data_IF_635351234835
#
_entry.id   IF_635351234835
#
_cell.length_a   1.000
_cell.length_b   1.000
_cell.length_c   1.000
_cell.angle_alpha   90.00
_cell.angle_beta   90.00
_cell.angle_gamma   90.00
#
_symmetry.space_group_name_H-M   'P 1'
#
loop_
_entity.id
_entity.type
_entity.pdbx_description
1 polymer ?
#
# COMPACT_ATOMS: atom_id res chain seq x y z
N UNK A 1 -20.62 -1.85 71.24
CA UNK A 1 -20.36 -2.43 69.90
C UNK A 1 -20.10 -1.49 68.03
N UNK A 2 -18.58 -1.23 68.27
CA UNK A 2 -18.40 -0.81 66.85
C UNK A 2 -18.17 -1.89 66.27
N UNK A 3 -18.43 -1.57 65.00
CA UNK A 3 -18.30 -1.93 63.86
C UNK A 3 -17.16 -2.10 62.73
N UNK A 4 -16.71 -2.97 62.32
CA UNK A 4 -15.68 -2.88 61.58
C UNK A 4 -15.92 -2.72 60.16
N UNK A 5 -14.90 -1.44 60.20
CA UNK A 5 -14.44 -0.95 58.45
C UNK A 5 -13.42 -1.69 57.82
N UNK A 6 -13.57 -3.41 57.01
CA UNK A 6 -13.34 -3.83 56.03
C UNK A 6 -12.04 -2.81 55.16
N UNK A 7 -10.66 -2.39 55.45
CA UNK A 7 -9.97 -1.43 54.61
C UNK A 7 -9.45 -2.27 53.53
N UNK A 8 -9.69 -2.09 51.91
CA UNK A 8 -9.51 -2.02 50.54
C UNK A 8 -7.98 -1.39 50.88
N UNK A 9 -6.98 -2.18 50.30
CA UNK A 9 -5.41 -1.84 50.45
C UNK A 9 -5.66 -1.09 48.60
N UNK A 10 -5.18 0.27 48.55
CA UNK A 10 -4.96 1.07 47.49
C UNK A 10 -3.38 1.25 47.94
N UNK A 11 -2.31 0.68 46.79
CA UNK A 11 -0.58 0.66 47.00
C UNK A 11 -0.95 2.48 46.16
N UNK A 12 -0.48 3.35 46.60
CA UNK A 12 0.23 4.10 45.80
C UNK A 12 1.71 4.94 46.56
N UNK A 13 2.41 3.97 45.49
CA UNK A 13 3.71 4.03 45.45
C UNK A 13 4.17 5.36 44.61
N UNK A 14 4.41 6.67 45.62
CA UNK A 14 5.13 7.95 45.49
C UNK A 14 6.77 7.76 45.06
N UNK A 15 7.34 7.75 43.95
CA UNK A 15 8.34 8.28 43.67
C UNK A 15 8.91 8.92 42.40
N UNK A 16 9.60 10.06 42.60
CA UNK A 16 9.78 11.71 41.68
C UNK A 16 10.54 11.02 40.51
N UNK A 17 9.82 11.33 39.34
CA UNK A 17 10.51 11.84 38.01
C UNK A 17 10.55 10.87 36.94
N UNK A 18 9.63 11.28 36.27
CA UNK A 18 9.52 10.73 34.72
C UNK A 18 8.95 9.26 34.33
N UNK A 19 7.51 8.98 35.11
CA UNK A 19 6.80 7.90 34.21
C UNK A 19 5.55 8.61 33.23
N UNK A 20 5.35 8.34 32.03
CA UNK A 20 4.66 8.39 31.56
C UNK A 20 3.02 8.51 31.62
N UNK A 21 3.19 6.90 32.35
CA UNK A 21 2.22 6.15 32.24
C UNK A 21 1.58 5.79 33.65
N UNK A 22 0.03 5.25 33.84
CA UNK A 22 -0.54 4.44 34.71
C UNK A 22 -1.22 3.26 34.42
N UNK A 23 -1.22 2.19 34.87
CA UNK A 23 -2.11 1.06 35.03
C UNK A 23 -2.93 0.62 35.74
N UNK A 24 -3.66 -0.26 35.10
CA UNK A 24 -4.65 -0.45 35.82
C UNK A 24 -5.34 -1.86 35.42
N UNK A 25 -5.56 -2.92 36.68
CA UNK A 25 -5.54 -4.17 36.67
C UNK A 25 -7.33 -4.04 36.72
N UNK A 26 -8.08 -4.75 35.34
CA UNK A 26 -9.26 -4.72 35.41
C UNK A 26 -9.49 -6.32 35.32
N UNK A 27 -10.80 -6.71 35.80
CA UNK A 27 -10.97 -8.23 35.60
C UNK A 27 -10.72 -9.07 34.66
N UNK A 28 -11.01 -8.46 33.50
CA UNK A 28 -10.37 -9.02 32.27
C UNK A 28 -9.43 -8.67 31.30
N UNK A 29 -8.26 -7.52 31.93
CA UNK A 29 -7.66 -6.71 31.04
C UNK A 29 -6.89 -5.63 31.74
N UNK A 30 -5.85 -5.44 31.03
CA UNK A 30 -4.85 -4.14 31.69
C UNK A 30 -5.01 -2.91 30.60
N UNK A 31 -5.38 -2.30 31.80
CA UNK A 31 -5.52 -0.53 31.21
C UNK A 31 -4.14 0.47 31.49
N UNK A 32 -3.43 0.75 30.46
CA UNK A 32 -2.41 1.60 30.87
C UNK A 32 -2.84 3.37 29.78
N UNK A 33 -2.82 4.50 30.64
CA UNK A 33 -2.95 5.26 30.54
C UNK A 33 -1.69 6.03 30.29
N UNK A 34 -1.61 7.05 29.36
CA UNK A 34 -0.37 8.25 28.73
C UNK A 34 -0.71 9.20 29.15
N UNK A 35 -0.23 9.78 30.33
CA UNK A 35 -0.32 11.67 30.32
C UNK A 35 0.29 12.28 29.01
N UNK A 36 1.16 11.73 28.41
CA UNK A 36 1.86 12.68 27.53
C UNK A 36 0.54 12.55 26.18
N UNK A 37 0.09 11.26 25.88
CA UNK A 37 -0.92 11.14 24.50
C UNK A 37 -2.76 10.93 25.04
N UNK A 38 -2.81 11.75 26.44
CA UNK A 38 -3.97 11.38 27.37
C UNK A 38 -4.77 10.77 26.52
N UNK A 39 -4.48 9.40 26.79
CA UNK A 39 -5.48 8.36 26.33
C UNK A 39 -4.88 7.17 26.79
N UNK A 40 -6.26 6.36 27.00
CA UNK A 40 -6.61 5.09 27.50
C UNK A 40 -5.92 3.85 26.23
N UNK A 41 -5.43 2.55 26.95
CA UNK A 41 -5.38 1.02 25.83
C UNK A 41 -5.85 0.44 26.55
N UNK A 42 -6.23 -0.82 26.30
CA UNK A 42 -6.64 -1.57 27.08
C UNK A 42 -6.27 -2.95 26.55
N UNK A 43 -5.58 -3.59 27.05
CA UNK A 43 -5.01 -4.82 26.50
C UNK A 43 -6.16 -6.22 27.51
N UNK A 44 -6.26 -6.88 26.58
CA UNK A 44 -6.77 -8.57 27.27
C UNK A 44 -5.91 -8.95 27.42
N UNK A 45 -6.27 -9.84 28.75
CA UNK A 45 -5.40 -10.34 29.69
C UNK A 45 -4.78 -11.90 28.44
N UNK A 46 -5.85 -12.65 27.53
CA UNK A 46 -5.75 -13.59 26.81
C UNK A 46 -4.25 -13.08 25.73
N UNK A 47 -4.80 -11.80 25.23
CA UNK A 47 -3.49 -11.45 24.36
C UNK A 47 -2.51 -10.79 24.81
N UNK A 48 -2.08 -10.71 26.03
CA UNK A 48 -0.76 -10.36 26.72
C UNK A 48 0.22 -11.55 26.87
N UNK A 49 -0.55 -12.73 27.36
CA UNK A 49 -0.16 -14.14 27.56
C UNK A 49 0.06 -14.53 26.28
N UNK A 50 -0.40 -14.73 25.59
CA UNK A 50 -0.34 -14.93 24.06
C UNK A 50 0.82 -14.28 23.52
N UNK A 51 1.29 -12.96 23.47
CA UNK A 51 2.04 -12.21 23.03
C UNK A 51 3.12 -12.28 24.07
N UNK A 52 3.70 -13.02 25.07
CA UNK A 52 4.76 -13.15 26.37
C UNK A 52 5.90 -13.47 25.31
N UNK A 53 7.26 -12.38 25.37
CA UNK A 53 8.22 -12.83 24.94
C UNK A 53 9.40 -13.47 25.44
N UNK A 54 9.02 -14.15 26.60
CA UNK A 54 9.96 -15.06 27.29
C UNK A 54 10.71 -15.75 26.37
N UNK A 55 12.01 -16.37 26.81
CA UNK A 55 12.25 -17.73 25.87
C UNK A 55 11.63 -18.94 25.29
N UNK A 56 10.52 -19.12 25.90
CA UNK A 56 9.68 -20.39 25.88
C UNK A 56 8.68 -20.23 25.06
N UNK A 57 8.24 -18.80 24.95
CA UNK A 57 7.07 -18.38 24.05
C UNK A 57 7.86 -17.59 22.91
N UNK A 58 8.32 -17.16 22.57
CA UNK A 58 9.57 -16.55 21.43
C UNK A 58 10.45 -16.69 21.49
N UNK A 59 10.79 -17.34 20.00
CA UNK A 59 12.13 -17.86 19.20
C UNK A 59 12.73 -16.09 19.07
N UNK A 60 13.27 -15.84 19.22
CA UNK A 60 14.57 -14.42 19.13
C UNK A 60 15.83 -14.80 18.19
N UNK A 61 15.71 -15.78 17.94
CA UNK A 61 16.91 -16.53 16.74
C UNK A 61 15.88 -16.04 15.10
N UNK A 62 14.75 -16.72 15.22
CA UNK A 62 13.66 -16.88 14.16
C UNK A 62 12.96 -15.50 13.98
N UNK A 63 12.68 -14.60 15.06
CA UNK A 63 11.66 -13.93 15.45
C UNK A 63 10.40 -14.10 15.09
N UNK A 64 10.40 -15.50 16.05
CA UNK A 64 8.74 -16.00 15.70
C UNK A 64 8.04 -16.19 17.08
N UNK A 65 6.84 -16.43 16.58
CA UNK A 65 6.39 -17.03 18.27
C UNK A 65 6.45 -18.69 18.17
N UNK A 66 6.46 -18.86 19.71
CA UNK A 66 6.65 -20.42 20.19
C UNK A 66 5.41 -21.29 20.50
N UNK A 67 4.51 -19.72 20.80
CA UNK A 67 3.72 -20.24 22.08
C UNK A 67 2.20 -20.45 21.25
N UNK A 68 2.24 -21.70 21.57
CA UNK A 68 0.50 -22.49 20.90
C UNK A 68 -0.62 -21.98 21.47
N UNK A 69 -1.39 -21.27 21.25
CA UNK A 69 -2.40 -20.41 21.66
C UNK A 69 -3.52 -21.57 21.84
N UNK A 70 -3.66 -22.44 21.29
CA UNK A 70 -4.32 -23.31 22.38
C UNK A 70 -4.33 -24.03 23.09
N UNK A 71 -2.85 -24.29 23.73
CA UNK A 71 -2.36 -24.36 25.40
C UNK A 71 -2.62 -23.28 26.18
N UNK A 72 -3.33 -22.24 25.98
CA UNK A 72 -3.40 -20.73 26.71
C UNK A 72 -5.59 -21.05 27.35
N UNK A 73 -5.51 -21.60 28.69
CA UNK A 73 -6.89 -21.12 28.58
C UNK A 73 -7.77 -20.36 28.59
N UNK A 74 -8.99 -20.14 28.02
CA UNK A 74 -9.97 -19.34 28.11
C UNK A 74 -9.99 -18.42 29.26
N UNK A 75 -9.75 -19.06 29.96
CA UNK A 75 -10.00 -18.24 31.88
C UNK A 75 -8.45 -17.27 32.15
N UNK A 76 -7.62 -17.64 31.40
CA UNK A 76 -6.66 -16.54 31.65
C UNK A 76 -6.59 -15.61 32.35
N UNK A 77 -5.64 -15.41 33.45
CA UNK A 77 -6.34 -14.60 34.49
C UNK A 77 -5.02 -14.13 35.31
N UNK A 78 -4.36 -12.99 35.68
CA UNK A 78 -3.26 -12.56 36.74
C UNK A 78 -3.48 -13.70 37.97
N UNK A 79 -2.53 -14.52 38.33
CA UNK A 79 -2.64 -14.97 40.04
C UNK A 79 -1.71 -13.99 40.76
N UNK A 80 -0.65 -13.23 40.34
CA UNK A 80 0.10 -12.11 40.95
C UNK A 80 0.87 -11.32 39.89
N UNK A 81 0.72 -9.81 40.33
CA UNK A 81 1.20 -8.99 39.61
C UNK A 81 2.59 -8.31 40.30
N UNK A 82 3.49 -8.24 39.71
CA UNK A 82 4.82 -7.37 40.78
C UNK A 82 5.37 -6.15 39.45
N UNK A 83 5.57 -4.97 40.06
CA UNK A 83 6.62 -4.00 39.21
C UNK A 83 8.02 -4.80 39.88
N UNK A 84 8.60 -4.49 38.50
CA UNK A 84 10.25 -5.24 39.09
C UNK A 84 11.12 -3.61 39.19
N UNK A 85 10.45 -2.72 38.11
CA UNK A 85 11.19 -1.45 37.89
C UNK A 85 9.86 -0.49 37.53
N UNK A 86 9.89 0.92 37.04
CA UNK A 86 9.63 2.04 37.12
C UNK A 86 8.35 2.10 35.17
N UNK A 87 9.47 1.11 34.67
CA UNK A 87 8.61 0.76 33.43
C UNK A 87 8.37 -0.31 32.82
N UNK A 88 8.78 -1.57 33.43
CA UNK A 88 8.48 -2.90 33.74
C UNK A 88 7.42 -3.96 34.80
N UNK A 89 6.84 -4.73 34.33
CA UNK A 89 6.08 -5.19 34.93
C UNK A 89 5.97 -6.79 34.53
N UNK A 90 6.06 -8.07 35.90
CA UNK A 90 5.76 -9.31 35.64
C UNK A 90 4.31 -9.42 35.97
N UNK A 91 3.48 -10.70 34.60
CA UNK A 91 2.40 -11.30 35.64
C UNK A 91 2.61 -12.65 35.98
N UNK A 92 2.53 -13.08 36.81
CA UNK A 92 2.36 -14.50 37.40
C UNK A 92 1.20 -14.97 36.46
N UNK A 93 0.50 -15.62 35.28
CA UNK A 93 -0.42 -16.31 35.45
C UNK A 93 -1.12 -17.55 36.13
N UNK A 94 -2.12 -17.57 35.75
CA UNK A 94 -3.27 -18.53 36.79
C UNK A 94 -2.93 -20.25 35.82
N UNK A 95 -1.98 -20.50 34.80
CA UNK A 95 -1.27 -21.26 33.94
C UNK A 95 0.01 -21.57 34.69
N UNK A 96 0.30 -20.79 36.04
CA UNK A 96 1.65 -21.01 36.12
C UNK A 96 2.82 -20.24 35.31
N UNK A 97 2.98 -19.80 34.27
CA UNK A 97 3.67 -19.29 33.51
C UNK A 97 4.14 -18.21 34.26
N UNK A 98 5.31 -16.99 33.84
CA UNK A 98 5.88 -15.43 34.12
C UNK A 98 5.55 -15.07 33.15
N UNK A 99 5.12 -14.08 32.64
CA UNK A 99 5.42 -13.13 31.80
C UNK A 99 6.32 -11.52 31.82
N UNK A 100 6.70 -11.02 31.17
CA UNK A 100 7.61 -9.21 31.95
C UNK A 100 7.07 -8.75 30.17
N UNK A 101 6.31 -7.60 31.04
CA UNK A 101 6.33 -6.11 30.34
C UNK A 101 6.87 -5.22 30.24
N UNK A 102 7.43 -4.24 29.28
CA UNK A 102 7.74 -2.64 29.32
C UNK A 102 6.47 -2.32 29.48
N UNK A 103 6.21 -1.15 29.68
CA UNK A 103 5.03 -0.50 29.72
C UNK A 103 5.01 0.54 27.94
N UNK A 104 5.91 0.68 27.97
CA UNK A 104 6.35 2.23 26.75
C UNK A 104 6.54 1.14 25.43
N UNK A 105 7.35 -0.13 25.77
CA UNK A 105 6.72 -0.89 23.99
C UNK A 105 5.50 -1.35 23.82
N UNK A 106 4.23 -1.81 25.40
CA UNK A 106 3.50 -2.08 25.56
C UNK A 106 2.10 -1.31 24.37
N UNK A 107 2.17 -0.19 25.08
CA UNK A 107 1.45 1.21 25.01
C UNK A 107 2.07 1.22 23.49
N UNK A 108 3.21 1.65 22.88
CA UNK A 108 3.44 1.79 21.53
C UNK A 108 2.93 0.97 20.76
N UNK A 109 2.98 -0.47 20.74
CA UNK A 109 2.43 -1.38 20.41
C UNK A 109 1.31 -1.57 19.10
N UNK A 110 0.36 -0.61 19.65
CA UNK A 110 -0.97 -0.19 18.98
C UNK A 110 -1.16 0.63 18.34
N UNK A 111 0.09 1.69 18.62
CA UNK A 111 0.69 2.96 17.69
C UNK A 111 0.78 2.68 16.32
N UNK A 112 1.68 1.72 16.53
CA UNK A 112 1.93 1.06 15.03
C UNK A 112 1.54 0.58 13.92
N UNK A 113 0.24 -0.24 14.52
CA UNK A 113 -0.92 -0.16 13.70
C UNK A 113 -2.11 1.27 13.26
N UNK A 114 -2.33 1.67 14.31
CA UNK A 114 -3.33 3.04 14.29
C UNK A 114 -2.34 4.73 13.64
N UNK A 115 -1.03 4.54 13.47
CA UNK A 115 -0.11 6.05 12.61
C UNK A 115 0.17 4.71 11.76
N UNK A 116 -0.28 4.60 10.54
CA UNK A 116 0.00 4.59 9.42
C UNK A 116 -0.05 6.48 8.84
N UNK A 117 0.99 6.63 8.49
CA UNK A 117 1.36 8.01 8.55
C UNK A 117 0.38 8.82 7.81
N UNK A 118 0.04 9.84 8.65
CA UNK A 118 -1.18 10.71 8.30
C UNK A 118 -0.36 11.62 6.86
N UNK A 119 0.16 11.31 6.51
CA UNK A 119 0.94 11.94 4.87
C UNK A 119 -0.13 11.70 4.03
N UNK A 120 -1.21 12.13 4.05
CA UNK A 120 -2.07 11.81 3.18
C UNK A 120 -1.80 11.97 1.77
N UNK A 121 -2.24 11.34 0.71
CA UNK A 121 -2.17 11.21 -0.41
C UNK A 121 -2.46 12.33 -1.25
N UNK A 122 -1.61 13.02 -1.68
CA UNK A 122 -2.15 14.60 -2.50
C UNK A 122 -2.68 14.08 -3.84
N UNK A 123 -4.06 14.11 -4.08
CA UNK A 123 -4.58 14.07 -4.82
C UNK A 123 -4.69 15.02 -6.00
N UNK A 124 -4.46 14.97 -7.09
CA UNK A 124 -3.95 15.82 -8.13
C UNK A 124 -4.77 15.48 -9.81
N UNK A 125 -4.98 16.80 -10.39
CA UNK A 125 -5.09 16.71 -11.99
C UNK A 125 -4.09 17.83 -12.46
N UNK A 126 -4.37 18.09 -13.78
CA UNK A 126 -2.93 19.11 -14.14
C UNK A 126 -2.75 20.11 -13.18
N UNK A 127 -3.50 20.68 -13.07
CA UNK A 127 -3.61 22.20 -12.37
C UNK A 127 -2.70 22.13 -11.14
N UNK A 128 -2.86 21.09 -10.21
CA UNK A 128 -2.58 20.71 -9.13
C UNK A 128 -1.37 20.41 -9.37
N UNK A 129 -0.71 20.10 -9.77
CA UNK A 129 0.65 19.33 -10.35
C UNK A 129 1.79 20.76 -11.38
N UNK A 130 0.80 21.69 -11.70
CA UNK A 130 1.23 22.94 -12.17
C UNK A 130 2.69 22.81 -12.64
N UNK A 131 3.50 23.73 -12.31
CA UNK A 131 4.95 24.28 -13.33
C UNK A 131 5.81 23.04 -12.27
N UNK A 132 5.66 22.72 -11.35
CA UNK A 132 6.31 21.51 -10.54
C UNK A 132 6.76 20.29 -11.04
N UNK A 133 5.50 19.52 -11.50
CA UNK A 133 5.33 18.58 -12.18
C UNK A 133 5.81 17.75 -11.28
N UNK A 134 6.09 16.03 -11.69
CA UNK A 134 6.08 14.75 -11.15
C UNK A 134 7.56 15.03 -10.30
N UNK A 135 8.02 14.30 -9.13
CA UNK A 135 8.80 14.94 -8.31
C UNK A 135 10.42 13.86 -8.99
N UNK A 136 11.29 14.47 -9.14
CA UNK A 136 12.75 13.94 -9.87
C UNK A 136 14.15 13.53 -8.37
N UNK A 137 14.40 12.60 -9.07
CA UNK A 137 15.71 12.29 -8.23
C UNK A 137 17.06 11.96 -8.99
N UNK A 138 18.21 12.19 -8.24
CA UNK A 138 19.09 11.92 -9.67
C UNK A 138 19.17 10.47 -8.91
N UNK A 139 19.78 9.39 -10.21
CA UNK A 139 20.17 8.37 -9.91
C UNK A 139 20.77 7.73 -9.04
N UNK A 140 22.53 8.42 -9.08
CA UNK A 140 23.34 8.31 -8.10
C UNK A 140 23.13 8.56 -6.48
N UNK A 141 22.34 9.22 -5.92
CA UNK A 141 21.83 9.65 -5.11
C UNK A 141 20.77 8.87 -4.59
N UNK A 142 19.76 8.34 -5.04
CA UNK A 142 18.90 7.45 -5.43
C UNK A 142 19.44 5.83 -5.01
N UNK A 143 20.12 5.27 -5.48
CA UNK A 143 20.95 4.36 -5.35
C UNK A 143 21.56 4.38 -4.05
N UNK A 144 22.28 5.34 -3.92
CA UNK A 144 23.89 4.91 -2.76
C UNK A 144 23.17 6.09 -1.11
N UNK A 145 21.78 6.16 -1.39
CA UNK A 145 21.26 7.43 -0.17
C UNK A 145 19.87 6.92 0.21
N UNK A 146 19.74 6.18 1.23
CA UNK A 146 18.83 5.55 2.03
C UNK A 146 17.75 7.04 2.74
N UNK A 147 18.16 8.31 2.74
CA UNK A 147 17.36 9.29 3.15
C UNK A 147 16.77 9.84 1.71
N UNK A 148 17.16 9.39 0.66
CA UNK A 148 16.98 10.17 -0.76
C UNK A 148 16.11 8.84 -1.10
N UNK A 149 16.11 7.67 -1.37
CA UNK A 149 15.15 6.19 -1.17
C UNK A 149 14.27 6.99 -0.17
N UNK A 150 14.19 7.12 0.87
CA UNK A 150 13.07 7.55 1.87
C UNK A 150 11.82 8.78 0.91
N UNK A 151 12.55 9.66 0.57
CA UNK A 151 12.45 10.76 -0.04
C UNK A 151 11.30 10.07 -1.39
N UNK A 152 12.10 9.51 -1.73
CA UNK A 152 11.59 8.96 -2.74
C UNK A 152 10.19 8.36 -2.87
N UNK A 153 10.10 7.34 -2.09
CA UNK A 153 9.11 6.39 -1.71
C UNK A 153 7.97 7.20 -0.80
N UNK A 154 8.21 8.29 -0.59
CA UNK A 154 7.28 9.30 0.40
C UNK A 154 6.49 10.27 -0.54
N UNK A 155 7.39 10.56 -1.90
CA UNK A 155 6.68 11.15 -3.01
C UNK A 155 5.97 10.40 -3.88
N UNK A 156 5.91 8.88 -3.70
CA UNK A 156 5.00 7.76 -4.45
C UNK A 156 3.92 7.63 -3.98
N UNK A 157 4.12 7.68 -2.58
CA UNK A 157 3.00 7.32 -1.27
C UNK A 157 2.26 8.76 -1.74
N UNK A 158 2.80 10.00 -1.97
CA UNK A 158 1.77 11.08 -2.19
C UNK A 158 1.87 11.24 -3.12
N UNK A 159 1.88 11.70 -4.26
CA UNK A 159 2.06 12.08 -5.77
C UNK A 159 1.48 10.69 -6.42
N UNK A 160 2.21 9.52 -6.43
CA UNK A 160 1.75 8.33 -6.93
C UNK A 160 2.60 8.01 -7.97
N UNK A 161 3.47 9.11 -8.34
CA UNK A 161 4.94 9.57 -9.39
C UNK A 161 5.85 9.71 -9.01
N UNK A 162 7.39 8.95 -9.55
CA UNK A 162 8.68 10.25 -9.73
C UNK A 162 9.25 9.78 -10.36
N UNK A 163 10.40 10.55 -11.10
CA UNK A 163 11.16 10.08 -12.25
C UNK A 163 12.20 10.18 -11.64
N UNK A 164 13.20 9.23 -11.91
CA UNK A 164 14.85 9.13 -11.85
C UNK A 164 15.30 9.33 -12.95
N UNK A 165 16.52 10.70 -12.94
CA UNK A 165 17.09 11.00 -13.48
C UNK A 165 18.82 10.61 -13.83
N UNK A 166 19.38 10.78 -15.08
CA UNK A 166 20.91 10.56 -15.07
C UNK A 166 20.88 8.59 -14.97
N UNK A 167 20.17 8.06 -15.32
CA UNK A 167 19.98 6.51 -15.07
C UNK A 167 21.22 5.94 -16.14
N UNK A 168 20.88 6.54 -16.91
CA UNK A 168 21.71 6.29 -18.71
C UNK A 168 20.88 5.65 -19.38
N UNK A 169 21.73 4.84 -20.82
CA UNK A 169 20.76 4.65 -21.63
C UNK A 169 20.99 2.92 -21.71
N UNK A 170 21.80 2.07 -20.60
CA UNK A 170 21.79 1.00 -21.05
C UNK A 170 20.01 0.36 -20.29
N UNK A 171 19.42 -0.43 -20.89
CA UNK A 171 17.96 -1.13 -20.40
C UNK A 171 18.48 -1.95 -19.23
N UNK A 172 19.57 -2.72 -18.87
CA UNK A 172 19.90 -2.89 -17.25
C UNK A 172 19.80 -2.07 -16.41
N UNK A 173 19.62 -0.64 -16.50
CA UNK A 173 19.77 -0.23 -15.43
C UNK A 173 17.92 -0.14 -14.53
N UNK A 174 17.30 0.09 -15.60
CA UNK A 174 15.75 0.09 -14.47
C UNK A 174 15.63 -1.20 -13.83
N UNK A 175 17.04 -2.42 -13.69
CA UNK A 175 16.58 -3.55 -13.04
C UNK A 175 17.27 -3.23 -11.66
N UNK A 176 18.37 -2.00 -11.39
CA UNK A 176 18.50 -1.85 -10.44
C UNK A 176 17.99 -0.65 -9.66
N UNK A 177 17.46 -0.29 -10.39
CA UNK A 177 16.56 0.77 -9.91
C UNK A 177 14.97 0.01 -9.25
N UNK A 178 14.76 -1.06 -9.86
CA UNK A 178 13.56 -1.79 -9.15
C UNK A 178 14.30 -2.47 -7.70
N UNK A 179 15.32 -3.05 -8.35
CA UNK A 179 16.39 -3.64 -7.13
C UNK A 179 16.45 -3.06 -5.89
N UNK A 180 16.51 -1.69 -5.97
CA UNK A 180 16.58 -0.89 -5.09
C UNK A 180 15.61 -0.51 -3.65
N UNK A 181 14.66 -1.06 -4.63
CA UNK A 181 13.46 -0.83 -3.57
C UNK A 181 12.94 -2.80 -3.07
N UNK A 182 12.89 -3.39 -4.44
CA UNK A 182 12.76 -4.86 -3.73
C UNK A 182 12.72 -6.02 -5.24
N UNK A 183 12.91 -6.91 -5.08
CA UNK A 183 12.48 -7.75 -5.96
C UNK A 183 11.84 -7.90 -7.37
N UNK A 184 12.44 -7.65 -8.74
CA UNK A 184 11.13 -7.68 -9.75
C UNK A 184 10.14 -8.82 -9.71
N UNK A 185 8.74 -8.26 -10.17
CA UNK A 185 8.34 -9.18 -10.09
C UNK A 185 7.89 -9.44 -11.47
N UNK A 186 7.62 -10.73 -11.32
CA UNK A 186 7.74 -11.87 -12.93
C UNK A 186 6.48 -11.95 -13.56
N UNK A 187 6.40 -11.18 -14.71
CA UNK A 187 4.94 -11.95 -15.32
C UNK A 187 4.70 -12.42 -16.21
N UNK A 188 3.46 -13.00 -16.65
CA UNK A 188 3.83 -13.45 -18.10
C UNK A 188 4.27 -13.02 -19.32
N UNK A 189 4.65 -11.74 -19.37
CA UNK A 189 5.59 -10.65 -20.23
C UNK A 189 7.64 -11.04 -19.98
N UNK A 190 7.95 -12.03 -18.71
CA UNK A 190 8.99 -11.89 -18.71
C UNK A 190 9.21 -11.15 -17.16
N UNK A 191 10.52 -11.00 -16.90
CA UNK A 191 10.94 -10.32 -15.34
C UNK A 191 11.33 -8.50 -16.43
N UNK A 192 11.99 -8.72 -17.19
CA UNK A 192 12.29 -7.45 -17.66
C UNK A 192 11.65 -7.41 -19.22
N UNK A 193 10.47 -6.88 -19.40
CA UNK A 193 9.60 -6.31 -20.60
C UNK A 193 10.29 -5.26 -21.74
N UNK A 194 10.99 -5.74 -22.19
CA UNK A 194 11.73 -4.70 -23.55
C UNK A 194 10.27 -4.73 -24.33
N UNK A 195 10.07 -3.56 -24.59
CA UNK A 195 8.75 -3.48 -25.28
C UNK A 195 9.46 -2.25 -26.44
N UNK A 196 9.47 -2.67 -27.51
CA UNK A 196 9.59 -2.38 -28.96
C UNK A 196 8.30 -2.08 -29.60
N UNK A 197 8.43 -1.42 -30.82
CA UNK A 197 7.34 -1.66 -31.97
C UNK A 197 7.49 -2.89 -33.12
N UNK A 198 8.49 -3.67 -32.34
CA UNK A 198 8.11 -4.91 -33.04
C UNK A 198 7.02 -5.63 -32.53
N UNK A 199 5.89 -6.34 -33.65
CA UNK A 199 4.79 -7.20 -32.76
C UNK A 199 4.76 -8.16 -31.98
N UNK A 200 5.71 -8.23 -31.64
CA UNK A 200 5.97 -9.36 -30.43
C UNK A 200 4.68 -9.33 -29.38
N UNK A 201 4.12 -10.19 -28.99
CA UNK A 201 3.58 -10.36 -28.19
C UNK A 201 1.71 -10.56 -28.35
N UNK A 202 1.44 -9.42 -30.33
CA UNK A 202 0.48 -9.29 -30.33
C UNK A 202 -0.20 -8.02 -29.54
N UNK A 203 0.18 -7.78 -28.41
CA UNK A 203 -0.29 -6.55 -27.45
C UNK A 203 -0.48 -4.67 -28.08
N UNK A 204 -1.33 -3.90 -27.93
CA UNK A 204 -1.84 -2.87 -28.63
C UNK A 204 -0.26 -1.76 -28.21
N UNK A 205 0.23 -2.52 -26.92
CA UNK A 205 1.96 -2.15 -26.63
C UNK A 205 2.98 -1.91 -27.26
N UNK A 206 2.90 -2.80 -28.60
CA UNK A 206 4.11 -2.72 -29.35
C UNK A 206 3.81 -2.25 -31.25
N UNK A 207 2.65 -1.22 -30.56
CA UNK A 207 2.21 -0.86 -31.98
C UNK A 207 2.68 1.05 -31.84
N UNK A 208 2.42 1.63 -32.66
CA UNK A 208 2.51 2.99 -33.23
C UNK A 208 1.56 3.63 -32.42
N UNK A 209 0.62 3.50 -32.28
CA UNK A 209 -1.01 3.80 -32.23
C UNK A 209 -1.26 4.64 -30.60
N UNK A 210 -1.82 5.42 -30.63
CA UNK A 210 -2.03 5.97 -28.96
C UNK A 210 -2.74 4.80 -27.80
N UNK A 211 -1.76 5.14 -26.92
CA UNK A 211 -2.81 4.18 -25.60
C UNK A 211 -3.44 5.43 -24.72
N UNK A 212 -4.61 5.34 -24.60
CA UNK A 212 -5.50 5.67 -23.57
C UNK A 212 -5.18 5.21 -21.12
N UNK A 213 -5.25 6.34 -21.17
CA UNK A 213 -5.19 5.96 -19.85
C UNK A 213 -5.48 4.67 -19.20
N UNK A 214 -5.10 3.75 -18.48
CA UNK A 214 -5.37 2.37 -18.43
C UNK A 214 -4.29 2.20 -16.73
N UNK A 215 -4.77 0.92 -16.46
CA UNK A 215 -3.93 0.02 -15.28
C UNK A 215 -3.69 -0.91 -16.21
N UNK A 216 -2.36 -1.51 -15.62
CA UNK A 216 -1.61 -2.80 -15.92
C UNK A 216 -2.03 -3.73 -15.08
N UNK A 217 -2.04 -5.23 -15.69
CA UNK A 217 -2.70 -6.45 -15.26
C UNK A 217 -3.87 -6.56 -14.37
N UNK A 218 -4.49 -5.75 -14.67
CA UNK A 218 -6.02 -5.79 -13.98
C UNK A 218 -6.78 -7.35 -13.77
N UNK A 219 -6.29 -7.66 -14.74
CA UNK A 219 -6.98 -9.61 -14.64
C UNK A 219 -5.66 -10.48 -13.60
N UNK A 220 -4.95 -9.96 -12.84
CA UNK A 220 -4.03 -10.73 -11.83
C UNK A 220 -4.81 -10.21 -10.66
N UNK A 221 -4.96 -11.61 -9.83
CA UNK A 221 -4.88 -11.42 -8.57
C UNK A 221 -3.72 -10.49 -8.14
N UNK A 222 -2.49 -10.72 -7.99
CA UNK A 222 -1.34 -10.05 -7.26
C UNK A 222 -0.99 -9.09 -8.71
N UNK A 223 -2.06 -7.95 -9.12
CA UNK A 223 -1.33 -7.09 -9.82
C UNK A 223 -0.44 -6.64 -9.20
N UNK A 224 0.58 -5.75 -10.61
CA UNK A 224 1.52 -4.74 -10.05
C UNK A 224 1.44 -3.95 -9.51
N UNK A 225 2.39 -3.66 -8.45
CA UNK A 225 2.25 -2.87 -7.60
C UNK A 225 2.53 -0.90 -8.07
N UNK A 226 3.72 -1.43 -8.35
CA UNK A 226 4.95 -0.01 -8.50
C UNK A 226 5.03 -0.45 -9.88
N UNK A 227 4.98 0.07 -11.18
CA UNK A 227 5.66 -0.05 -12.85
C UNK A 227 6.65 0.95 -13.02
N UNK A 228 7.40 0.85 -13.86
CA UNK A 228 8.46 1.42 -14.07
C UNK A 228 9.02 1.30 -15.81
N UNK A 229 9.21 2.51 -16.16
CA UNK A 229 9.48 3.15 -17.61
C UNK A 229 10.82 3.54 -18.09
N UNK A 230 11.49 2.78 -18.65
CA UNK A 230 12.71 3.19 -18.56
C UNK A 230 12.96 3.67 -20.61
N UNK A 231 12.54 4.98 -20.82
CA UNK A 231 12.81 4.93 -22.32
C UNK A 231 14.43 4.84 -22.83
N UNK A 232 14.60 3.68 -23.74
CA UNK A 232 16.11 3.41 -24.17
C UNK A 232 16.19 3.98 -24.97
N UNK A 233 15.28 4.25 -25.87
CA UNK A 233 15.16 4.66 -27.39
C UNK A 233 14.01 5.91 -27.13
N UNK A 234 14.11 6.83 -27.80
CA UNK A 234 12.54 8.28 -27.76
C UNK A 234 12.78 7.81 -29.30
N UNK A 235 10.59 7.86 -29.56
CA UNK A 235 10.80 8.04 -30.93
C UNK A 235 10.92 9.57 -31.49
N UNK A 236 10.56 9.65 -32.40
CA UNK A 236 11.15 10.67 -33.79
C UNK A 236 10.25 12.04 -32.86
N UNK A 237 8.90 11.77 -33.38
CA UNK A 237 8.07 12.79 -33.13
C UNK A 237 6.80 11.70 -32.39
N UNK A 238 6.59 12.52 -31.42
CA UNK A 238 5.27 12.36 -30.20
C UNK A 238 5.73 11.33 -29.35
N UNK A 239 5.14 10.06 -28.86
CA UNK A 239 5.52 9.18 -27.46
C UNK A 239 5.34 9.39 -26.18
N UNK A 240 5.36 10.94 -25.77
CA UNK A 240 4.78 11.07 -24.91
C UNK A 240 4.29 9.89 -23.67
N UNK A 241 4.62 10.09 -22.58
CA UNK A 241 3.82 9.24 -21.24
C UNK A 241 2.70 10.23 -20.54
N UNK A 242 1.68 9.44 -20.54
CA UNK A 242 0.56 10.15 -19.93
C UNK A 242 0.55 9.60 -18.54
N UNK A 243 0.23 10.23 -17.40
CA UNK A 243 -0.45 10.20 -16.33
C UNK A 243 -1.55 10.95 -15.85
N UNK A 244 -2.69 10.10 -15.30
CA UNK A 244 -4.29 10.47 -14.92
C UNK A 244 -4.21 9.98 -13.08
N UNK A 245 -4.13 10.71 -12.63
CA UNK A 245 -4.87 10.01 -10.70
C UNK A 245 -6.03 9.47 -11.12
N UNK A 246 -5.84 8.22 -10.81
CA UNK A 246 -7.40 7.65 -10.68
C UNK A 246 -7.84 7.92 -9.74
N UNK A 247 -7.55 8.16 -8.43
CA UNK A 247 -8.13 8.20 -6.99
C UNK A 247 -9.09 9.75 -7.03
N UNK A 248 -8.27 10.69 -7.95
CA UNK A 248 -8.66 11.91 -7.88
C UNK A 248 -9.72 12.02 -9.24
N UNK A 249 -9.76 11.13 -10.00
CA UNK A 249 -10.98 11.14 -10.90
C UNK A 249 -12.18 10.06 -10.03
N UNK A 250 -11.92 8.99 -9.18
CA UNK A 250 -12.97 8.43 -8.75
C UNK A 250 -13.55 9.41 -7.78
N UNK A 251 -12.94 10.33 -7.12
CA UNK A 251 -13.20 11.77 -6.20
C UNK A 251 -14.32 12.18 -6.75
N UNK A 252 -13.84 12.69 -8.44
CA UNK A 252 -14.72 13.41 -9.02
C UNK A 252 -15.86 12.87 -9.44
N UNK A 253 -15.95 11.50 -9.76
CA UNK A 253 -17.12 10.41 -9.74
C UNK A 253 -17.86 10.31 -8.88
N UNK A 254 -17.61 10.46 -7.75
CA UNK A 254 -18.04 10.26 -6.03
C UNK A 254 -18.74 11.63 -5.88
N UNK A 255 -18.41 12.70 -6.50
CA UNK A 255 -19.17 14.16 -6.02
C UNK A 255 -19.85 14.48 -7.31
N UNK A 256 -19.43 13.77 -8.65
CA UNK A 256 -20.65 14.25 -9.56
C UNK A 256 -21.82 13.25 -10.01
N UNK A 257 -21.23 12.21 -9.60
CA UNK A 257 -22.40 10.81 -9.75
C UNK A 257 -22.15 9.94 -9.09
N UNK A 258 -22.58 10.36 -7.96
CA UNK A 258 -22.54 9.03 -6.91
C UNK A 258 -23.20 7.81 -6.89
N UNK A 259 -24.14 7.35 -7.44
CA UNK A 259 -24.70 6.18 -7.94
C UNK A 259 -24.22 5.38 -8.98
N UNK A 260 -22.94 6.20 -9.87
CA UNK A 260 -22.38 5.72 -10.62
C UNK A 260 -20.82 5.09 -10.43
N UNK A 261 -20.19 5.81 -9.25
CA UNK A 261 -19.50 5.31 -7.88
C UNK A 261 -19.43 4.79 -7.03
N UNK A 262 -21.14 4.16 -6.22
CA UNK A 262 -21.37 3.14 -5.88
C UNK A 262 -21.60 1.90 -6.58
N UNK A 263 -21.75 1.71 -8.14
CA UNK A 263 -22.10 1.03 -8.77
C UNK A 263 -20.71 -0.11 -9.53
N UNK A 264 -19.10 1.13 -9.43
CA UNK A 264 -17.99 0.85 -9.94
C UNK A 264 -17.18 0.33 -8.38
N UNK A 265 -17.80 1.22 -7.44
CA UNK A 265 -17.06 0.27 -6.17
C UNK A 265 -17.58 -1.00 -5.47
N UNK A 266 -18.71 -1.44 -6.03
CA UNK A 266 -19.73 -2.34 -5.05
C UNK A 266 -19.41 -3.13 -6.39
N UNK A 267 -19.91 -3.61 -7.35
CA UNK A 267 -20.05 -4.28 -8.21
C UNK A 267 -19.16 -5.23 -8.75
N UNK A 268 -18.86 -6.40 -8.75
CA UNK A 268 -17.81 -7.61 -9.05
C UNK A 268 -18.06 -7.21 -10.92
N UNK A 269 -17.14 -7.01 -11.20
CA UNK A 269 -17.04 -7.62 -12.76
C UNK A 269 -15.20 -8.53 -12.70
N UNK A 270 -15.65 -9.20 -13.53
CA UNK A 270 -14.20 -10.00 -14.31
C UNK A 270 -13.73 -9.84 -15.73
N UNK A 271 -12.19 -9.06 -14.85
CA UNK A 271 -11.11 -8.74 -15.76
C UNK A 271 -10.82 -10.03 -16.39
N UNK A 272 -10.36 -9.97 -17.52
CA UNK A 272 -9.51 -11.40 -18.28
C UNK A 272 -8.49 -10.80 -19.23
N UNK A 273 -7.51 -11.94 -19.61
CA UNK A 273 -6.60 -12.08 -20.15
C UNK A 273 -6.65 -13.24 -20.99
N UNK A 274 -6.71 -14.05 -21.94
CA UNK A 274 -7.14 -14.70 -22.84
C UNK A 274 -6.19 -14.62 -23.67
N UNK A 275 -5.13 -15.83 -24.22
CA UNK A 275 -4.16 -15.70 -25.40
C UNK A 275 -4.37 -17.29 -25.59
N UNK A 276 -5.03 -17.43 -26.57
CA UNK A 276 -5.70 -19.70 -26.49
C UNK A 276 -4.45 -20.13 -26.48
N UNK A 277 -3.94 -20.95 -25.91
CA UNK A 277 -3.04 -22.10 -25.34
C UNK A 277 -1.97 -21.46 -25.10
N UNK A 278 -1.93 -20.43 -24.32
CA UNK A 278 -0.47 -19.93 -23.44
C UNK A 278 -0.97 -19.04 -22.15
N UNK A 279 -2.47 -18.72 -22.25
CA UNK A 279 -2.99 -17.80 -20.62
C UNK A 279 -3.61 -17.89 -20.76
N UNK A 280 -4.21 -17.66 -19.48
CA UNK A 280 -5.90 -18.09 -18.89
C UNK A 280 -5.67 -16.93 -17.69
N UNK A 281 -6.11 -15.61 -17.32
CA UNK A 281 -5.57 -14.81 -16.08
C UNK A 281 -7.03 -14.64 -16.41
N UNK A 282 -7.70 -14.48 -14.87
CA UNK A 282 -8.92 -13.92 -14.53
C UNK A 282 -8.97 -13.41 -13.12
N UNK A 283 -9.73 -12.28 -12.93
CA UNK A 283 -9.58 -11.38 -11.72
C UNK A 283 -10.82 -10.77 -11.33
N UNK A 284 -11.69 -11.12 -10.93
CA UNK A 284 -13.14 -10.74 -10.15
C UNK A 284 -13.29 -10.00 -8.83
N UNK A 285 -13.51 -9.11 -9.06
CA UNK A 285 -13.88 -7.33 -8.05
C UNK A 285 -13.96 -6.52 -8.92
N UNK A 286 -14.36 -5.16 -8.17
CA UNK A 286 -14.88 -3.78 -7.94
C UNK A 286 -14.24 -3.14 -8.98
N UNK A 287 -14.14 -2.02 -9.90
CA UNK A 287 -13.51 -0.78 -10.82
C UNK A 287 -12.50 -0.14 -9.80
N UNK A 288 -13.19 -0.04 -8.52
CA UNK A 288 -12.75 1.05 -7.86
C UNK A 288 -12.94 0.53 -6.34
N UNK A 289 -11.57 0.35 -5.63
CA UNK A 289 -11.78 -0.30 -4.56
C UNK A 289 -11.35 0.27 -3.50
N UNK A 290 -12.01 0.19 -1.98
CA UNK A 290 -11.64 1.03 -0.88
C UNK A 290 -11.45 0.10 -0.22
N UNK A 291 -10.32 0.22 1.07
CA UNK A 291 -10.56 -0.24 1.69
C UNK A 291 -11.82 0.34 3.41
N UNK A 292 -11.69 -0.39 4.44
CA UNK A 292 -13.24 -0.81 6.00
C UNK A 292 -13.26 0.82 6.16
N UNK A 293 -11.91 1.21 5.94
CA UNK A 293 -12.67 2.98 6.26
C UNK A 293 -12.61 3.98 5.38
N UNK A 294 -13.29 3.51 3.81
CA UNK A 294 -13.35 4.13 2.44
C UNK A 294 -12.17 4.72 2.20
N UNK A 295 -11.29 4.46 2.04
CA UNK A 295 -10.17 5.18 1.49
C UNK A 295 -9.53 4.29 0.55
N UNK A 296 -8.81 5.17 -0.78
CA UNK A 296 -8.88 4.29 -2.13
C UNK A 296 -7.75 3.35 -2.21
N UNK A 297 -8.30 2.37 -2.76
CA UNK A 297 -7.13 1.32 -2.61
C UNK A 297 -6.70 0.67 -3.53
N UNK A 298 -7.61 0.84 -4.74
CA UNK A 298 -7.08 0.14 -6.26
C UNK A 298 -8.12 0.53 -7.08
N UNK A 299 -7.42 1.06 -8.28
CA UNK A 299 -7.96 1.16 -9.55
C UNK A 299 -7.98 0.02 -10.82
N UNK A 300 -8.80 -0.65 -10.95
CA UNK A 300 -9.10 -1.65 -11.68
C UNK A 300 -9.45 -1.10 -13.32
N UNK A 301 -8.80 -0.36 -14.21
CA UNK A 301 -9.21 0.42 -15.33
C UNK A 301 -8.22 -0.10 -16.47
N UNK A 302 -8.86 -0.95 -17.36
CA UNK A 302 -7.82 -1.32 -19.11
C UNK A 302 -9.06 -1.10 -19.68
N UNK A 303 -9.47 -0.19 -20.49
CA UNK A 303 -10.15 -0.07 -21.90
C UNK A 303 -9.96 -1.05 -22.69
N UNK A 304 -8.86 -1.50 -22.90
CA UNK A 304 -8.51 -2.43 -23.75
C UNK A 304 -8.47 -4.34 -23.47
N UNK A 305 -9.00 -4.27 -22.48
CA UNK A 305 -9.06 -5.50 -21.85
C UNK A 305 -10.35 -6.01 -21.91
N UNK A 306 -10.65 -7.40 -22.30
CA UNK A 306 -12.26 -7.53 -22.20
C UNK A 306 -12.70 -7.63 -19.97
N UNK A 307 -14.42 -7.24 -20.09
CA UNK A 307 -14.83 -7.71 -19.17
C UNK A 307 -15.80 -7.84 -19.54
N UNK A 308 -16.03 -8.97 -18.78
CA UNK A 308 -17.01 -9.90 -19.10
C UNK A 308 -18.31 -9.71 -17.30
N UNK A 309 -19.53 -9.58 -17.64
CA UNK A 309 -20.31 -9.15 -17.31
C UNK A 309 -21.66 -10.20 -17.29
N UNK A 310 -21.43 -10.82 -17.47
CA UNK A 310 -22.22 -12.20 -18.15
C UNK A 310 -23.05 -12.50 -16.80
N UNK A 311 -22.44 -12.56 -16.06
CA UNK A 311 -22.82 -12.84 -14.52
C UNK A 311 -23.95 -12.30 -13.64
N UNK A 312 -24.41 -11.24 -14.13
CA UNK A 312 -24.62 -9.95 -13.99
C UNK A 312 -26.01 -9.67 -14.27
N UNK A 313 -27.10 -9.49 -13.31
CA UNK A 313 -28.22 -9.35 -13.95
C UNK A 313 -28.62 -8.18 -15.43
N UNK A 314 -29.56 -7.72 -15.91
CA UNK A 314 -29.67 -6.98 -17.00
C UNK A 314 -29.40 -5.56 -16.59
N UNK A 315 -29.96 -5.56 -15.41
CA UNK A 315 -30.16 -4.02 -15.01
C UNK A 315 -28.74 -3.49 -13.86
N UNK A 316 -28.24 -4.37 -13.55
CA UNK A 316 -26.51 -4.56 -12.97
C UNK A 316 -25.76 -4.06 -14.24
N UNK A 317 -25.89 -4.91 -15.33
CA UNK A 317 -25.12 -4.59 -17.01
C UNK A 317 -25.16 -3.35 -17.17
N UNK A 318 -26.36 -2.69 -17.50
CA UNK A 318 -26.73 -1.14 -17.85
C UNK A 318 -26.53 -0.42 -16.98
N UNK A 319 -26.56 -0.39 -15.52
CA UNK A 319 -25.77 0.65 -14.54
C UNK A 319 -24.01 0.38 -14.68
N UNK A 320 -23.49 -0.75 -15.20
CA UNK A 320 -22.45 -0.56 -15.19
C UNK A 320 -21.88 -0.56 -16.12
N UNK A 321 -22.44 0.01 -17.41
CA UNK A 321 -22.06 0.65 -18.99
C UNK A 321 -22.12 1.88 -18.52
N UNK A 322 -23.33 2.46 -17.78
CA UNK A 322 -23.62 4.03 -18.05
C UNK A 322 -22.12 4.46 -16.85
N UNK A 323 -21.97 3.95 -15.75
CA UNK A 323 -20.86 4.27 -14.71
C UNK A 323 -19.58 4.20 -15.12
N UNK A 324 -19.33 2.92 -16.11
CA UNK A 324 -17.99 3.16 -16.47
C UNK A 324 -17.75 3.90 -17.72
N UNK A 325 -18.25 4.02 -18.70
CA UNK A 325 -18.60 5.38 -19.46
C UNK A 325 -18.66 7.04 -18.63
N UNK A 326 -19.18 6.81 -17.68
CA UNK A 326 -18.88 8.35 -17.05
C UNK A 326 -17.71 8.62 -16.39
N UNK A 327 -17.08 7.83 -16.20
CA UNK A 327 -15.71 7.59 -14.91
C UNK A 327 -14.54 7.48 -16.08
N UNK A 328 -14.78 6.93 -17.44
CA UNK A 328 -13.69 7.32 -18.43
C UNK A 328 -14.14 8.78 -19.06
N UNK A 329 -14.93 8.67 -18.93
CA UNK A 329 -14.99 10.44 -19.59
C UNK A 329 -14.53 11.55 -18.79
N UNK A 330 -14.57 11.07 -17.44
CA UNK A 330 -13.51 12.04 -16.66
C UNK A 330 -11.82 11.83 -16.65
N UNK A 331 -11.65 10.56 -16.67
CA UNK A 331 -10.48 10.17 -16.49
C UNK A 331 -9.84 10.59 -18.47
N UNK A 332 -10.93 10.68 -19.27
CA UNK A 332 -10.23 11.75 -20.69
C UNK A 332 -10.29 12.58 -20.90
N UNK A 333 -10.79 13.78 -19.59
CA UNK A 333 -10.54 15.15 -19.54
C UNK A 333 -8.96 16.24 -19.46
N UNK A 334 -9.26 17.01 -20.43
CA UNK A 334 -7.75 17.11 -20.28
C UNK A 334 -6.81 18.07 -19.40
N UNK A 335 -8.14 18.17 -18.64
CA UNK A 335 -7.57 18.71 -16.80
C UNK A 335 -7.34 17.66 -16.04
N UNK A 336 -7.62 16.47 -16.23
CA UNK A 336 -6.79 15.68 -15.49
C UNK A 336 -6.11 14.99 -16.61
N UNK A 337 -5.95 14.98 -17.63
CA UNK A 337 -4.11 14.53 -17.84
C UNK A 337 -3.30 15.31 -17.50
N UNK A 338 -1.84 14.26 -17.30
CA UNK A 338 -0.20 15.35 -17.18
C UNK A 338 0.08 14.69 -18.03
N UNK A 339 1.07 15.12 -19.31
CA UNK A 339 2.01 14.75 -20.21
C UNK A 339 3.08 14.82 -19.87
N UNK A 340 3.50 13.59 -20.40
CA UNK A 340 5.66 13.77 -19.89
C UNK A 340 6.30 13.09 -20.78
N UNK A 341 7.04 14.39 -21.80
CA UNK A 341 8.56 13.84 -22.39
C UNK A 341 9.43 13.06 -21.49
N UNK A 342 9.49 11.68 -21.29
CA UNK A 342 10.82 10.70 -20.98
C UNK A 342 12.10 11.19 -22.13
N UNK A 343 13.15 11.85 -21.07
CA UNK A 343 14.32 11.21 -21.83
C UNK A 343 14.79 10.31 -21.93
N UNK A 344 15.97 10.08 -22.62
CA UNK A 344 16.59 8.52 -22.74
C UNK A 344 17.44 8.20 -21.28
N UNK A 345 17.26 9.10 -20.71
CA UNK A 345 18.34 8.73 -19.32
C UNK A 345 17.25 8.87 -18.05
N UNK A 346 16.16 8.87 -18.26
CA UNK A 346 14.91 8.35 -17.07
C UNK A 346 14.33 7.49 -17.40
N UNK A 347 14.33 7.12 -16.08
CA UNK A 347 12.97 6.28 -15.24
C UNK A 347 11.85 6.50 -14.45
N UNK A 348 10.63 6.19 -15.20
CA UNK A 348 9.18 6.81 -14.48
C UNK A 348 8.88 6.09 -13.64
N UNK A 349 8.79 5.86 -12.06
CA UNK A 349 8.16 4.89 -11.36
C UNK A 349 7.12 5.35 -11.08
N UNK A 350 5.92 4.94 -10.97
CA UNK A 350 4.59 5.02 -10.80
C UNK A 350 3.46 3.89 -10.11
N UNK A 351 2.62 4.50 -9.16
CA UNK A 351 1.56 3.73 -8.42
C UNK A 351 0.76 2.75 -9.04
N UNK A 352 1.02 1.84 -9.75
CA UNK A 352 -0.18 1.24 -10.91
C UNK A 352 -1.77 0.65 -10.35
N UNK A 353 -2.09 0.79 -8.56
CA UNK A 353 -3.02 1.05 -7.97
C UNK A 353 -3.86 1.96 -7.72
N UNK A 354 -3.21 3.46 -8.59
CA UNK A 354 -3.83 4.73 -8.08
C UNK A 354 -3.61 5.30 -9.64
N UNK A 355 -2.21 5.36 -10.54
CA UNK A 355 -2.07 6.22 -11.62
C UNK A 355 -2.51 5.31 -12.80
N UNK A 356 -3.37 6.01 -13.83
CA UNK A 356 -3.68 5.13 -15.19
C UNK A 356 -2.68 5.82 -15.62
N UNK A 357 -1.66 5.15 -16.89
CA UNK A 357 -0.90 5.59 -17.47
C UNK A 357 -1.49 5.12 -19.06
N UNK A 358 -0.60 6.17 -19.83
CA UNK A 358 -0.79 5.77 -21.43
C UNK A 358 0.34 6.65 -22.15
N UNK A 359 0.21 6.71 -23.48
CA UNK A 359 0.84 6.94 -24.58
C UNK A 359 0.47 7.81 -25.48
N UNK A 360 0.94 8.97 -26.08
CA UNK A 360 0.79 9.48 -27.50
C UNK A 360 1.02 8.78 -28.68
N UNK A 361 0.57 8.62 -29.71
CA UNK A 361 0.80 8.06 -31.17
C UNK A 361 2.36 8.79 -31.39
N UNK A 362 2.56 7.76 -32.04
CA UNK A 362 4.24 8.41 -32.43
C UNK A 362 4.87 7.69 -33.79
N UNK A 363 6.00 8.40 -34.63
CA UNK A 363 6.88 8.17 -35.67
C UNK A 363 8.18 7.13 -35.06
N UNK A 364 8.74 6.88 -36.39
CA UNK A 364 10.23 6.24 -36.08
C UNK A 364 9.86 4.76 -35.08
N UNK A 365 11.04 5.07 -34.76
CA UNK A 365 11.29 3.87 -33.98
C UNK A 365 11.04 3.85 -31.91
N UNK A 366 11.06 3.25 -31.28
CA UNK A 366 10.90 3.69 -30.10
C UNK A 366 11.36 2.29 -28.84
N UNK A 367 12.25 2.72 -28.65
CA UNK A 367 12.14 1.19 -26.96
C UNK A 367 12.42 1.71 -25.74
N UNK A 368 11.57 1.05 -24.85
CA UNK A 368 11.03 1.52 -23.65
C UNK A 368 11.14 -0.22 -23.21
N UNK A 369 11.66 0.26 -21.77
CA UNK A 369 12.16 -1.74 -21.00
C UNK A 369 10.94 -1.12 -19.47
N UNK A 370 10.01 -2.13 -19.72
CA UNK A 370 9.04 -1.99 -18.18
C UNK A 370 9.41 -3.16 -17.54
N UNK A 371 9.23 -2.94 -16.02
CA UNK A 371 9.53 -3.94 -15.03
C UNK A 371 8.60 -3.36 -13.70
N UNK A 372 8.02 -4.44 -13.22
CA UNK A 372 6.79 -4.46 -12.15
C UNK A 372 7.30 -4.44 -10.97
N UNK A 373 6.77 -4.11 -9.68
CA UNK A 373 7.56 -4.60 -8.78
C UNK A 373 6.25 -4.91 -7.96
N UNK A 374 5.76 -5.65 -7.15
CA UNK A 374 4.86 -5.97 -5.91
C UNK A 374 4.58 -4.83 -5.06
N UNK A 375 3.01 -4.56 -4.92
CA UNK A 375 2.66 -3.76 -3.73
C UNK A 375 3.50 -3.85 -2.37
N UNK A 376 3.41 -5.45 -1.86
CA UNK A 376 3.71 -5.45 -0.95
C UNK A 376 5.45 -4.75 -0.56
N UNK A 377 6.36 -5.52 -1.79
CA UNK A 377 7.94 -5.25 -1.92
C UNK A 377 7.84 -3.72 -1.64
N UNK A 378 7.09 -2.81 -2.65
CA UNK A 378 6.97 -1.25 -1.88
C UNK A 378 6.70 -0.93 -0.86
N UNK A 379 5.44 -1.18 -0.16
CA UNK A 379 5.11 -1.40 1.39
C UNK A 379 6.45 -1.41 2.34
N UNK A 380 7.11 -2.65 2.17
CA UNK A 380 7.98 -3.19 2.70
C UNK A 380 8.84 -2.72 3.29
N UNK A 381 9.77 -2.28 2.01
CA UNK A 381 10.80 -1.08 1.99
C UNK A 381 10.33 0.19 2.27
N UNK A 382 9.03 0.68 2.10
CA UNK A 382 8.74 2.26 2.55
C UNK A 382 8.82 2.15 4.37
N UNK A 383 7.86 0.77 4.84
CA UNK A 383 7.82 0.73 5.71
C UNK A 383 9.23 0.55 6.76
N UNK A 384 10.25 0.05 6.41
CA UNK A 384 11.47 -0.27 6.89
C UNK A 384 11.98 1.47 6.81
N UNK A 385 11.99 2.22 6.15
CA UNK A 385 12.65 3.42 6.09
C UNK A 385 11.47 4.30 6.58
N UNK A 386 10.17 4.21 7.11
CA UNK A 386 9.46 4.57 7.80
C UNK A 386 8.63 5.55 7.32
N UNK A 387 7.88 5.33 6.07
CA UNK A 387 7.06 5.99 5.27
C UNK A 387 5.95 5.64 5.23
#
# INVERSE_FOLDING_TARGET
>A
MLKNLSKRFVYFCNVTRKLHFETKFGKNSLEIFSKIAKSSRHYPYLWLRDNCKCSKCYNYIADEIDIDLTTIPDTIRPNKIESIDQKTFSILWNDGHKSEYDLEKLYNYSLKSLNQSKEEKKLWNKLVLGQKGIPKFNYNNYLNDDSILRLTLQSIKKYGAVIIENVGSNSNEISNVCKRIGPIQNSHFGADCIVTNSLSFKDRAYTNLSLKAHTDTVYMKNSAGIEMFHVVKPAETGGESLLVDGFYCAQQLKQNCPHDFDILNKLNVEFNFLKEGAYDLRYKGPVIELDELGNFVQIRFNPYHKVNVDHLSFDDICRYYRAIRNFSTIIQDKLNEHWIALGEDQVLLFDNYRLLHGRAAFTGHRTLTTVYLSRDDYLSKANVLGV
#
